data_IF_884679452475
#
_entry.id   IF_884679452475
#
_cell.length_a   1.000
_cell.length_b   1.000
_cell.length_c   1.000
_cell.angle_alpha   90.00
_cell.angle_beta   90.00
_cell.angle_gamma   90.00
#
_symmetry.space_group_name_H-M   'P 1'
#
loop_
_entity.id
_entity.type
_entity.pdbx_description
1 polymer ?
#
# COMPACT_ATOMS: atom_id res chain seq x y z
N UNK A 1 -15.94 -17.02 -20.91
CA UNK A 1 -16.10 -15.86 -20.47
C UNK A 1 -16.07 -15.62 -18.95
N UNK A 2 -15.25 -15.17 -18.03
CA UNK A 2 -14.92 -15.31 -16.73
C UNK A 2 -15.48 -13.46 -16.19
N UNK A 3 -15.82 -13.39 -15.09
CA UNK A 3 -16.34 -11.86 -14.40
C UNK A 3 -16.31 -11.99 -12.88
N UNK A 4 -15.77 -11.08 -12.67
CA UNK A 4 -15.93 -10.84 -10.77
C UNK A 4 -16.30 -9.39 -11.15
N UNK A 5 -17.12 -8.69 -9.64
CA UNK A 5 -16.94 -7.49 -9.42
C UNK A 5 -17.62 -7.49 -7.97
N UNK A 6 -16.30 -6.82 -7.06
CA UNK A 6 -16.31 -6.97 -5.96
C UNK A 6 -16.50 -5.48 -5.03
N UNK A 7 -17.69 -5.34 -3.92
CA UNK A 7 -17.38 -4.06 -3.78
C UNK A 7 -16.64 -3.65 -2.17
N UNK A 8 -16.00 -2.60 -2.27
CA UNK A 8 -15.07 -1.97 -1.40
C UNK A 8 -15.71 -1.19 -0.05
N UNK A 9 -15.32 -1.82 0.98
CA UNK A 9 -16.01 -1.80 2.22
C UNK A 9 -14.96 -1.77 3.44
N UNK A 10 -14.28 -0.63 3.99
CA UNK A 10 -13.62 -0.74 5.06
C UNK A 10 -13.83 -2.03 6.59
N UNK A 11 -12.86 -2.89 6.23
CA UNK A 11 -13.61 -3.84 7.31
C UNK A 11 -12.58 -3.27 8.79
N UNK A 12 -13.78 -3.78 9.39
CA UNK A 12 -13.68 -4.00 10.91
C UNK A 12 -12.17 -4.62 11.30
N UNK A 13 -11.23 -3.69 12.20
CA UNK A 13 -9.99 -4.43 13.21
C UNK A 13 -10.66 -5.27 14.21
N UNK A 14 -10.50 -6.55 14.06
CA UNK A 14 -10.58 -7.33 15.42
C UNK A 14 -9.84 -6.87 16.74
N UNK A 15 -10.68 -6.54 17.83
CA UNK A 15 -10.28 -6.09 18.92
C UNK A 15 -8.19 -7.03 19.38
N UNK A 16 -8.59 -7.79 19.05
CA UNK A 16 -7.34 -9.09 19.69
C UNK A 16 -6.20 -8.58 18.50
N UNK A 17 -6.54 -8.38 17.50
CA UNK A 17 -5.59 -7.46 16.52
C UNK A 17 -4.67 -6.61 16.47
N UNK A 18 -5.81 -5.37 17.18
CA UNK A 18 -5.45 -4.31 17.67
C UNK A 18 -4.52 -4.31 18.52
N UNK A 19 -5.07 -4.79 20.06
CA UNK A 19 -3.83 -5.57 20.90
C UNK A 19 -2.65 -6.05 20.83
N UNK A 20 -3.07 -7.17 20.11
CA UNK A 20 -1.99 -7.66 19.52
C UNK A 20 -0.30 -7.14 18.66
N UNK A 21 -1.22 -5.92 17.66
CA UNK A 21 0.00 -5.18 17.22
C UNK A 21 0.17 -3.95 18.35
N UNK A 22 -0.42 -4.02 19.27
CA UNK A 22 0.34 -2.89 19.79
C UNK A 22 0.86 -3.16 21.08
N UNK A 23 0.94 -4.37 21.65
CA UNK A 23 1.48 -4.91 22.88
C UNK A 23 3.16 -4.94 22.23
N UNK A 24 2.54 -6.33 20.72
CA UNK A 24 4.18 -6.55 20.12
C UNK A 24 5.10 -5.12 20.04
N UNK A 25 4.79 -4.60 19.53
CA UNK A 25 5.08 -3.01 19.13
C UNK A 25 5.79 -2.43 20.19
N UNK A 26 5.06 -2.35 21.61
CA UNK A 26 5.36 -1.82 22.43
C UNK A 26 6.50 -2.75 22.87
N UNK A 27 6.72 -4.57 22.62
CA UNK A 27 7.78 -5.15 23.37
C UNK A 27 9.03 -4.76 22.38
N UNK A 28 8.85 -4.79 21.06
CA UNK A 28 9.85 -4.60 20.04
C UNK A 28 11.32 -3.65 20.46
N UNK A 29 10.76 -2.59 21.51
CA UNK A 29 11.84 -1.33 21.82
C UNK A 29 13.13 -1.86 21.88
N UNK A 30 13.63 -2.80 22.47
CA UNK A 30 14.72 -3.52 22.93
C UNK A 30 15.68 -3.76 21.37
N UNK A 31 14.87 -5.03 20.75
CA UNK A 31 14.87 -4.90 19.13
C UNK A 31 15.22 -3.95 18.54
N UNK A 32 14.74 -3.02 18.29
CA UNK A 32 14.51 -1.57 17.49
C UNK A 32 15.64 -0.60 17.75
N UNK A 33 15.85 -0.35 19.25
CA UNK A 33 16.94 0.45 19.73
C UNK A 33 18.89 -0.48 19.41
N UNK A 34 18.52 -1.52 19.11
CA UNK A 34 19.84 -2.39 18.90
C UNK A 34 20.18 -2.37 17.39
N UNK A 35 19.37 -2.76 16.90
CA UNK A 35 19.25 -2.64 15.32
C UNK A 35 19.87 -1.23 15.02
N UNK A 36 18.95 -0.06 15.69
CA UNK A 36 19.46 1.01 15.06
C UNK A 36 21.15 1.78 15.33
N UNK A 37 21.32 1.15 16.71
CA UNK A 37 22.62 1.31 17.31
C UNK A 37 23.77 0.37 16.70
N UNK A 38 23.53 -0.71 16.41
CA UNK A 38 24.26 -1.50 15.90
C UNK A 38 24.48 -0.77 13.98
N UNK A 39 23.57 -0.39 12.91
CA UNK A 39 23.48 0.31 11.83
C UNK A 39 24.12 1.24 11.87
N UNK A 40 24.18 2.10 12.96
CA UNK A 40 24.57 3.74 12.90
C UNK A 40 25.20 3.96 14.45
N UNK A 41 26.84 3.44 14.50
CA UNK A 41 27.46 3.05 16.23
C UNK A 41 27.73 4.72 16.64
N UNK A 42 28.31 5.05 15.50
CA UNK A 42 28.64 6.58 15.24
C UNK A 42 28.35 7.67 14.59
N UNK A 43 28.74 8.95 14.67
CA UNK A 43 28.83 10.16 14.01
C UNK A 43 28.89 9.59 12.59
N UNK A 44 30.13 9.30 11.98
CA UNK A 44 31.09 8.92 10.68
C UNK A 44 29.41 7.50 9.99
N UNK A 45 28.96 7.08 10.65
CA UNK A 45 28.04 6.36 10.01
C UNK A 45 27.00 6.75 9.79
N UNK A 46 26.53 7.45 10.88
CA UNK A 46 25.25 8.51 10.40
C UNK A 46 25.25 9.34 9.49
N UNK A 47 26.76 10.35 9.29
CA UNK A 47 26.75 10.83 7.96
C UNK A 47 26.95 10.44 6.87
N UNK A 48 27.18 9.08 6.52
CA UNK A 48 27.04 8.63 5.33
C UNK A 48 25.82 7.94 5.17
N UNK A 49 25.39 7.06 6.15
CA UNK A 49 23.68 6.35 5.88
C UNK A 49 22.44 7.37 5.75
N UNK A 50 22.32 8.10 6.85
CA UNK A 50 21.43 9.27 6.75
C UNK A 50 21.93 10.60 5.82
N UNK A 51 22.73 11.39 6.40
CA UNK A 51 22.96 12.61 5.97
C UNK A 51 23.05 12.57 5.11
N UNK A 52 24.04 12.26 4.09
CA UNK A 52 24.55 12.45 2.64
C UNK A 52 23.53 11.78 1.86
N UNK A 53 22.79 10.78 2.34
CA UNK A 53 21.84 9.31 1.53
C UNK A 53 20.43 10.55 1.23
N UNK A 54 20.28 11.61 2.67
CA UNK A 54 19.48 12.18 2.46
C UNK A 54 19.35 13.96 1.40
N UNK A 55 20.59 13.85 1.55
CA UNK A 55 21.21 15.52 0.82
C UNK A 55 21.48 14.36 -0.62
N UNK A 56 21.77 13.63 -1.13
CA UNK A 56 21.39 13.19 -2.67
C UNK A 56 20.43 13.12 -3.09
N UNK A 57 19.21 13.02 -2.32
CA UNK A 57 17.43 12.89 -2.63
C UNK A 57 16.96 14.11 -2.49
N UNK A 58 17.74 15.25 -2.07
CA UNK A 58 17.29 16.70 -1.60
C UNK A 58 17.21 17.51 -2.57
N UNK A 59 18.44 17.01 -3.25
CA UNK A 59 19.22 18.36 -4.06
C UNK A 59 18.49 18.53 -5.11
N UNK A 60 17.96 17.00 -5.71
CA UNK A 60 16.81 16.90 -6.83
C UNK A 60 15.63 17.04 -6.58
N UNK A 61 14.94 17.28 -5.55
CA UNK A 61 13.74 17.56 -5.37
C UNK A 61 13.39 19.43 -5.59
N UNK A 62 15.09 20.29 -4.70
CA UNK A 62 14.76 21.54 -5.23
C UNK A 62 14.48 22.01 -6.82
N UNK A 63 13.80 22.60 -6.69
CA UNK A 63 13.67 23.76 -8.11
C UNK A 63 15.10 24.29 -8.34
N UNK A 64 15.90 24.25 -9.47
CA UNK A 64 16.98 25.15 -9.76
C UNK A 64 16.54 26.23 -10.12
N UNK A 65 15.28 26.60 -10.00
CA UNK A 65 15.00 28.05 -10.47
C UNK A 65 14.59 28.73 -9.22
N UNK A 66 14.76 28.40 -8.60
CA UNK A 66 14.30 29.10 -7.23
C UNK A 66 15.49 29.66 -6.65
N UNK A 67 14.79 31.45 -6.17
CA UNK A 67 16.18 31.86 -5.50
C UNK A 67 16.50 31.27 -4.07
N UNK A 68 18.03 31.41 -4.49
CA UNK A 68 18.82 30.78 -3.36
C UNK A 68 19.21 29.46 -3.09
N UNK A 69 18.70 28.64 -4.72
CA UNK A 69 18.59 26.99 -4.22
C UNK A 69 19.49 26.02 -3.67
N UNK A 70 20.67 26.81 -4.80
CA UNK A 70 22.10 26.26 -4.04
C UNK A 70 22.07 26.48 -2.39
N UNK A 71 22.08 27.59 -2.03
CA UNK A 71 22.49 28.04 -0.47
C UNK A 71 21.20 27.32 -0.15
N UNK A 72 19.71 26.59 0.26
CA UNK A 72 18.72 26.01 0.36
C UNK A 72 19.51 24.76 0.55
N UNK A 73 19.88 24.20 -0.37
CA UNK A 73 20.67 22.63 -0.54
C UNK A 73 22.06 22.44 0.54
N UNK A 74 22.71 23.39 0.93
CA UNK A 74 24.08 23.83 1.72
C UNK A 74 23.64 23.53 3.32
N UNK A 75 22.29 24.35 2.92
CA UNK A 75 21.75 24.73 4.41
C UNK A 75 21.16 23.78 4.88
N UNK A 76 20.77 22.54 4.53
CA UNK A 76 19.21 20.81 4.50
C UNK A 76 21.47 20.32 4.90
N UNK A 77 21.98 20.48 4.03
CA UNK A 77 23.44 19.94 4.04
C UNK A 77 24.37 19.67 5.32
N UNK A 78 24.57 20.77 5.56
CA UNK A 78 25.43 21.73 6.57
C UNK A 78 24.03 21.36 8.02
N UNK A 79 22.96 21.27 7.74
CA UNK A 79 22.19 21.27 9.07
C UNK A 79 22.07 19.55 9.68
N UNK A 80 21.80 18.66 8.58
CA UNK A 80 21.65 17.51 8.65
C UNK A 80 22.95 16.85 9.60
N UNK A 81 24.08 17.40 8.29
CA UNK A 81 25.47 16.82 8.76
C UNK A 81 26.04 16.81 9.97
N UNK A 82 25.69 18.22 10.73
CA UNK A 82 26.01 18.03 11.81
C UNK A 82 25.11 17.37 13.22
N UNK A 83 23.97 16.77 12.95
CA UNK A 83 22.58 16.68 13.44
C UNK A 83 22.86 15.18 14.44
N UNK A 84 24.25 14.48 14.51
CA UNK A 84 24.24 13.29 14.97
C UNK A 84 23.80 13.05 16.59
N UNK A 85 24.10 14.29 17.72
CA UNK A 85 24.43 14.12 18.51
C UNK A 85 23.13 14.34 19.48
N UNK A 86 21.83 15.46 18.51
CA UNK A 86 20.78 15.77 18.79
C UNK A 86 19.95 14.49 18.48
N UNK A 87 20.23 13.56 17.40
CA UNK A 87 19.51 12.26 16.50
C UNK A 87 19.86 10.80 17.88
N UNK A 88 21.54 11.20 18.50
CA UNK A 88 21.67 10.03 19.04
C UNK A 88 21.03 10.10 20.62
N UNK A 89 20.61 11.64 20.99
CA UNK A 89 20.18 11.58 22.31
C UNK A 89 18.58 11.13 22.02
N UNK A 90 17.91 11.47 20.90
CA UNK A 90 16.68 11.42 20.46
C UNK A 90 16.08 9.71 20.45
N UNK A 91 16.99 9.17 19.85
CA UNK A 91 16.79 7.50 19.85
C UNK A 91 16.97 6.60 21.29
N UNK A 92 18.44 7.80 22.25
CA UNK A 92 18.45 7.03 23.67
C UNK A 92 17.18 7.74 24.42
N UNK A 93 16.79 8.23 24.21
CA UNK A 93 15.24 9.12 25.05
C UNK A 93 14.19 8.28 24.21
N UNK A 94 13.91 7.52 23.03
CA UNK A 94 13.17 7.04 22.84
C UNK A 94 13.06 5.35 23.50
N UNK A 95 13.73 4.81 23.18
CA UNK A 95 14.25 3.18 23.47
C UNK A 95 14.77 3.30 24.64
N UNK A 96 15.94 3.95 25.07
CA UNK A 96 16.79 3.11 25.82
C UNK A 96 16.03 4.25 27.37
N UNK A 97 17.12 3.42 28.65
CA UNK A 97 17.12 4.15 29.51
C UNK A 97 15.79 3.96 31.18
N UNK A 98 15.61 4.13 31.72
CA UNK A 98 14.33 3.87 32.94
C UNK A 98 13.12 3.82 32.17
N UNK A 99 13.02 4.58 31.63
CA UNK A 99 11.51 5.20 31.13
C UNK A 99 11.22 5.84 29.60
N UNK A 100 11.62 4.98 28.72
CA UNK A 100 11.72 4.91 27.38
C UNK A 100 10.13 5.42 26.87
N UNK A 101 10.09 6.92 25.92
CA UNK A 101 8.90 7.21 26.10
C UNK A 101 8.54 6.56 24.20
N UNK A 102 8.96 5.78 24.08
CA UNK A 102 8.53 4.85 22.82
C UNK A 102 6.90 4.21 23.05
N UNK A 103 6.95 3.05 23.81
CA UNK A 103 5.96 2.57 24.27
C UNK A 103 4.52 3.17 24.97
N UNK A 104 4.63 4.33 25.97
CA UNK A 104 3.78 5.64 25.74
C UNK A 104 3.31 6.70 24.20
N UNK A 105 4.42 6.38 23.22
CA UNK A 105 3.92 6.92 22.23
C UNK A 105 3.19 6.13 21.53
N UNK A 106 3.61 4.64 21.50
CA UNK A 106 2.80 3.53 20.85
C UNK A 106 0.78 3.74 21.50
N UNK A 107 1.20 3.59 22.66
CA UNK A 107 -0.19 3.83 23.37
C UNK A 107 -0.78 4.73 22.63
N UNK A 108 -0.67 6.24 23.14
CA UNK A 108 -1.24 7.31 22.72
C UNK A 108 -1.66 7.88 21.22
N UNK A 109 -0.85 6.86 20.43
CA UNK A 109 -1.67 7.01 19.01
C UNK A 109 -1.73 5.49 18.44
N UNK A 110 -2.03 4.15 19.21
CA UNK A 110 -2.66 3.39 18.83
C UNK A 110 -3.69 3.40 17.63
N UNK A 111 -5.07 4.11 18.25
CA UNK A 111 -6.18 4.44 17.57
C UNK A 111 -5.71 4.56 16.09
N UNK A 112 -4.71 5.31 15.61
CA UNK A 112 -4.39 5.74 14.40
C UNK A 112 -4.67 4.61 13.64
N UNK A 113 -3.82 3.32 14.06
CA UNK A 113 -3.79 2.08 13.45
C UNK A 113 -5.15 1.61 13.18
N UNK A 114 -6.22 1.78 14.05
CA UNK A 114 -7.44 1.40 13.30
C UNK A 114 -7.80 1.88 11.89
N UNK A 115 -7.06 2.81 11.28
CA UNK A 115 -7.05 3.16 9.72
C UNK A 115 -6.52 1.86 8.74
N UNK A 116 -5.96 1.17 9.15
CA UNK A 116 -6.03 -0.52 8.16
C UNK A 116 -6.97 -0.76 7.94
N UNK A 117 -8.08 -0.56 8.43
CA UNK A 117 -9.79 -0.99 7.98
C UNK A 117 -10.02 -0.91 6.53
N UNK A 118 -9.25 0.28 6.04
CA UNK A 118 -9.58 0.76 4.35
C UNK A 118 -8.83 0.13 3.90
N UNK A 119 -7.14 -0.22 4.40
CA UNK A 119 -6.61 -1.68 3.55
C UNK A 119 -7.14 -2.55 3.69
N UNK A 120 -7.72 -3.15 4.82
CA UNK A 120 -8.23 -4.42 4.85
C UNK A 120 -9.52 -4.49 4.04
N UNK A 121 -10.20 -3.62 3.86
CA UNK A 121 -11.18 -3.77 2.62
C UNK A 121 -10.62 -3.84 1.49
N UNK A 122 -9.16 -3.93 0.89
CA UNK A 122 -8.93 -4.05 0.04
C UNK A 122 -8.59 -6.00 -0.20
N UNK A 123 -7.27 -5.92 0.72
CA UNK A 123 -6.62 -7.35 1.04
C UNK A 123 -7.43 -8.14 1.66
N UNK A 124 -8.55 -7.82 2.49
CA UNK A 124 -8.86 -8.91 3.37
C UNK A 124 -7.99 -8.85 4.66
N UNK A 125 -8.81 -9.90 5.73
CA UNK A 125 -7.58 -10.95 6.99
C UNK A 125 -8.03 -12.11 6.52
N UNK A 126 -7.31 -12.74 6.57
CA UNK A 126 -7.50 -14.12 5.84
C UNK A 126 -8.14 -15.41 6.88
N UNK A 127 -7.67 -14.92 8.16
CA UNK A 127 -8.71 -15.84 9.06
C UNK A 127 -9.77 -15.56 9.60
N UNK A 128 -9.75 -13.97 9.47
CA UNK A 128 -11.49 -14.18 9.62
C UNK A 128 -12.29 -13.40 8.30
N UNK A 129 -12.10 -12.79 7.75
CA UNK A 129 -13.09 -12.15 6.37
C UNK A 129 -12.83 -13.39 5.18
N UNK A 130 -11.47 -13.73 4.71
CA UNK A 130 -11.20 -14.45 3.85
C UNK A 130 -9.98 -13.24 3.02
N UNK A 131 -9.93 -13.43 1.69
CA UNK A 131 -8.89 -12.79 0.74
C UNK A 131 -10.07 -11.23 0.37
N UNK A 132 -9.25 -10.06 0.53
CA UNK A 132 -10.49 -9.19 -0.11
C UNK A 132 -10.31 -8.85 -1.42
N UNK A 133 -11.46 -7.86 -2.03
CA UNK A 133 -11.61 -7.95 -3.68
C UNK A 133 -10.50 -7.79 -4.26
N UNK A 134 -9.01 -7.02 -4.07
CA UNK A 134 -8.31 -6.44 -4.78
C UNK A 134 -7.64 -8.41 -5.20
N UNK A 135 -7.33 -9.05 -4.13
CA UNK A 135 -6.92 -10.61 -4.68
C UNK A 135 -7.70 -11.49 -4.94
N UNK A 136 -9.25 -11.30 -5.29
CA UNK A 136 -10.33 -12.17 -5.46
C UNK A 136 -10.54 -11.72 -7.15
N UNK A 137 -10.58 -10.31 -7.68
CA UNK A 137 -10.19 -9.76 -8.46
C UNK A 137 -8.63 -10.76 -9.72
N UNK A 138 -8.03 -9.74 -9.27
CA UNK A 138 -6.62 -10.81 -9.67
C UNK A 138 -6.63 -12.11 -9.49
N UNK A 139 -6.81 -12.83 -9.07
CA UNK A 139 -7.26 -14.21 -8.65
C UNK A 139 -8.28 -14.99 -9.82
N UNK A 140 -9.23 -14.23 -10.21
CA UNK A 140 -9.99 -14.93 -11.16
C UNK A 140 -9.45 -15.22 -12.30
N UNK A 141 -8.45 -14.00 -12.87
CA UNK A 141 -8.25 -13.97 -14.11
C UNK A 141 -6.57 -14.78 -14.14
N UNK A 142 -5.94 -15.03 -13.18
CA UNK A 142 -4.50 -15.22 -13.19
C UNK A 142 -4.66 -16.60 -12.32
N UNK A 143 -5.93 -17.71 -12.75
CA UNK A 143 -5.79 -18.76 -12.50
C UNK A 143 -5.61 -19.48 -11.21
N UNK A 144 -6.11 -17.90 -10.18
CA UNK A 144 -5.67 -18.97 -8.85
C UNK A 144 -7.03 -19.67 -8.21
N UNK A 145 -7.17 -20.46 -8.56
CA UNK A 145 -8.36 -21.17 -7.92
C UNK A 145 -8.58 -20.91 -6.38
N UNK A 146 -7.68 -20.70 -5.41
CA UNK A 146 -7.95 -20.98 -4.25
C UNK A 146 -9.01 -19.83 -4.03
N UNK A 147 -9.09 -18.37 -4.73
CA UNK A 147 -9.61 -17.44 -4.36
C UNK A 147 -11.08 -17.50 -4.33
N UNK A 148 -11.64 -19.04 -4.94
CA UNK A 148 -13.07 -19.11 -5.35
C UNK A 148 -13.84 -19.64 -3.77
N UNK A 149 -12.98 -20.15 -2.64
CA UNK A 149 -13.51 -20.40 -1.72
C UNK A 149 -13.86 -18.81 -1.07
N UNK A 150 -13.42 -17.66 -1.47
CA UNK A 150 -13.68 -16.43 -0.61
C UNK A 150 -14.25 -15.43 -1.57
N UNK A 151 -14.85 -16.29 -2.60
CA UNK A 151 -16.29 -15.35 -3.05
C UNK A 151 -17.22 -15.91 -2.67
N UNK A 152 -17.98 -14.63 -1.89
CA UNK A 152 -19.35 -14.86 -1.33
C UNK A 152 -19.98 -13.30 -1.81
N UNK A 153 -21.27 -13.22 -1.68
CA UNK A 153 -22.25 -11.94 -1.47
C UNK A 153 -21.01 -10.91 -0.45
N UNK A 154 -21.60 -9.59 -0.64
CA UNK A 154 -21.98 -8.85 -2.52
C UNK A 154 -21.33 -9.35 -3.51
N UNK A 155 -20.25 -10.31 -3.46
CA UNK A 155 -19.54 -10.22 -4.68
C UNK A 155 -20.35 -10.74 -5.77
N UNK A 156 -19.93 -10.18 -6.88
CA UNK A 156 -20.50 -10.91 -8.06
C UNK A 156 -19.51 -11.71 -8.55
N UNK A 157 -19.88 -13.05 -9.22
CA UNK A 157 -19.24 -13.77 -9.54
C UNK A 157 -19.90 -15.04 -10.60
N UNK A 158 -19.15 -14.64 -11.88
CA UNK A 158 -19.84 -15.83 -13.16
C UNK A 158 -18.55 -16.22 -13.69
N UNK A 159 -19.00 -17.53 -14.42
CA UNK A 159 -18.20 -18.47 -15.72
C UNK A 159 -16.61 -19.22 -14.50
N UNK A 160 -15.70 -19.22 -15.07
CA UNK A 160 -14.70 -20.15 -14.66
C UNK A 160 -13.28 -19.71 -14.26
N UNK A 161 -12.67 -20.05 -13.54
CA UNK A 161 -11.75 -19.13 -13.13
C UNK A 161 -10.46 -19.69 -14.63
N UNK A 162 -9.46 -18.18 -14.83
CA UNK A 162 -8.74 -18.78 -16.32
C UNK A 162 -7.45 -18.16 -16.23
N UNK A 163 -6.23 -18.40 -16.62
CA UNK A 163 -5.35 -17.42 -16.94
C UNK A 163 -5.37 -16.94 -17.19
N UNK A 164 -5.20 -15.27 -18.23
CA UNK A 164 -4.97 -14.75 -18.90
C UNK A 164 -3.87 -14.12 -19.48
N UNK A 165 -3.15 -14.32 -18.69
CA UNK A 165 -1.78 -13.94 -18.17
C UNK A 165 -0.74 -14.66 -19.39
N UNK A 166 0.33 -14.15 -20.11
CA UNK A 166 1.31 -14.87 -21.33
C UNK A 166 2.26 -15.62 -19.68
N UNK A 167 2.41 -16.96 -20.73
CA UNK A 167 3.21 -18.44 -19.95
C UNK A 167 4.26 -17.64 -18.95
N UNK A 168 3.99 -17.96 -17.31
CA UNK A 168 5.17 -17.28 -16.26
C UNK A 168 4.95 -15.91 -15.37
N UNK A 169 3.89 -15.18 -16.54
CA UNK A 169 3.71 -13.89 -16.04
C UNK A 169 2.60 -13.93 -14.53
N UNK A 170 1.70 -14.79 -14.40
CA UNK A 170 0.37 -14.61 -13.63
C UNK A 170 1.23 -14.72 -12.28
N UNK A 171 2.57 -15.04 -11.92
CA UNK A 171 3.20 -15.58 -10.58
C UNK A 171 3.39 -13.56 -9.69
N UNK A 172 3.75 -13.07 -11.16
CA UNK A 172 4.66 -11.25 -10.75
C UNK A 172 3.31 -10.73 -10.95
N UNK A 173 2.25 -10.62 -12.04
CA UNK A 173 1.20 -9.82 -11.83
C UNK A 173 0.23 -9.52 -10.66
N UNK A 174 -0.32 -10.99 -9.68
CA UNK A 174 -0.43 -11.24 -8.94
C UNK A 174 -0.14 -9.93 -7.78
N UNK A 175 0.54 -9.49 -7.12
CA UNK A 175 1.38 -9.09 -6.26
C UNK A 175 1.67 -7.24 -6.87
N UNK A 176 1.65 -7.26 -8.01
CA UNK A 176 1.70 -5.94 -9.01
C UNK A 176 0.24 -5.48 -8.57
N UNK A 177 -0.48 -6.09 -9.68
CA UNK A 177 -2.21 -5.92 -9.49
C UNK A 177 -2.82 -5.58 -7.53
N UNK A 178 -2.16 -6.53 -7.20
CA UNK A 178 -3.01 -6.37 -5.48
C UNK A 178 -2.43 -4.58 -4.92
N UNK A 179 -1.10 -4.62 -5.01
CA UNK A 179 -0.30 -3.17 -5.17
C UNK A 179 -1.33 -1.88 -5.71
N UNK A 180 -1.36 -2.10 -7.02
CA UNK A 180 -2.17 -0.76 -7.58
C UNK A 180 -3.21 -0.85 -7.23
N UNK A 181 -4.23 -1.61 -7.11
CA UNK A 181 -5.36 -1.40 -7.02
C UNK A 181 -6.01 -1.37 -5.51
N UNK A 182 -4.80 -1.75 -4.15
CA UNK A 182 -5.06 -1.25 -3.08
C UNK A 182 -4.78 -0.03 -2.85
N UNK A 183 -3.74 0.69 -3.25
CA UNK A 183 -3.52 2.02 -3.32
C UNK A 183 -4.57 3.08 -3.74
N UNK A 184 -5.15 2.63 -4.54
CA UNK A 184 -6.07 3.22 -5.75
C UNK A 184 -7.50 3.17 -5.05
N UNK A 185 -7.87 2.30 -4.30
CA UNK A 185 -9.31 1.75 -3.80
C UNK A 185 -8.36 2.99 -2.18
N UNK A 186 -8.20 2.99 -1.53
CA UNK A 186 -7.66 3.50 -0.46
C UNK A 186 -7.97 4.79 -0.61
N UNK A 187 -6.96 5.89 -1.44
CA UNK A 187 -6.64 6.77 -1.96
C UNK A 187 -8.52 7.54 -2.21
N UNK A 188 -8.94 6.51 -2.94
CA UNK A 188 -10.26 6.83 -3.63
C UNK A 188 -11.14 6.80 -2.64
N UNK A 189 -11.11 6.08 -1.61
CA UNK A 189 -12.25 5.86 -0.43
C UNK A 189 -12.15 7.33 0.64
N UNK A 190 -10.97 7.74 1.06
CA UNK A 190 -10.33 9.08 1.41
C UNK A 190 -11.08 10.39 0.65
N UNK A 191 -10.80 10.53 -0.19
CA UNK A 191 -11.62 11.62 -1.41
C UNK A 191 -13.09 11.42 -1.06
N UNK A 192 -13.84 10.04 -1.38
CA UNK A 192 -15.04 9.50 -0.98
C UNK A 192 -15.68 10.21 0.51
N UNK A 193 -15.07 9.62 1.11
CA UNK A 193 -15.49 10.12 2.76
C UNK A 193 -15.33 11.41 3.08
N UNK A 194 -14.51 12.25 2.27
CA UNK A 194 -14.34 13.28 2.63
C UNK A 194 -15.52 14.51 1.40
N UNK A 195 -15.59 13.87 0.67
CA UNK A 195 -16.65 14.20 -0.35
C UNK A 195 -16.26 15.20 -1.89
N UNK A 196 -15.15 14.63 -1.39
CA UNK A 196 -13.79 15.42 -2.99
C UNK A 196 -13.92 14.07 -4.41
N UNK A 197 -15.36 14.67 -4.83
CA UNK A 197 -15.98 13.36 -6.26
C UNK A 197 -14.79 13.37 -6.75
N UNK A 198 -13.96 14.44 -7.66
CA UNK A 198 -13.32 15.01 -8.88
C UNK A 198 -12.08 13.93 -8.61
N UNK A 199 -11.35 14.42 -6.74
CA UNK A 199 -9.85 13.64 -6.87
C UNK A 199 -10.25 12.04 -6.66
N UNK A 200 -11.66 11.87 -6.27
CA UNK A 200 -11.76 10.70 -6.29
C UNK A 200 -11.70 9.85 -7.93
N UNK A 201 -12.04 10.43 -8.54
CA UNK A 201 -12.53 10.01 -10.23
C UNK A 201 -10.98 10.25 -10.22
N UNK A 202 -10.31 11.64 -10.11
CA UNK A 202 -8.75 11.33 -10.44
C UNK A 202 -7.95 10.12 -10.55
N UNK A 203 -8.15 9.48 -9.05
CA UNK A 203 -7.93 8.61 -8.71
C UNK A 203 -7.70 7.51 -9.25
N UNK A 204 -9.08 7.34 -9.75
CA UNK A 204 -9.42 6.04 -10.41
C UNK A 204 -8.59 6.08 -11.84
N UNK A 205 -8.99 7.14 -12.02
CA UNK A 205 -8.44 7.23 -13.87
C UNK A 205 -7.09 6.71 -13.72
N UNK A 206 -6.25 7.47 -12.20
CA UNK A 206 -4.75 7.22 -12.78
C UNK A 206 -4.17 5.79 -12.07
N UNK A 207 -5.23 5.20 -11.41
CA UNK A 207 -5.02 4.09 -10.95
C UNK A 207 -5.52 3.09 -12.10
N UNK A 208 -6.31 2.84 -13.10
CA UNK A 208 -6.63 2.05 -14.14
C UNK A 208 -5.72 3.08 -15.44
N UNK A 209 -5.09 3.58 -15.35
CA UNK A 209 -4.02 4.09 -16.33
C UNK A 209 -2.77 3.12 -16.03
N UNK A 210 -2.59 3.03 -14.03
CA UNK A 210 -1.14 1.95 -13.83
C UNK A 210 -1.61 0.69 -14.56
N UNK A 211 -2.60 0.01 -14.54
CA UNK A 211 -2.55 -1.29 -14.81
C UNK A 211 -2.77 -1.68 -15.99
N UNK A 212 -3.46 -0.91 -17.14
CA UNK A 212 -3.20 -0.42 -18.05
C UNK A 212 -1.84 -0.40 -18.79
N UNK A 213 -1.15 0.58 -17.99
CA UNK A 213 0.64 0.32 -18.12
C UNK A 213 1.77 -0.56 -17.60
N UNK A 214 1.10 -1.76 -16.92
CA UNK A 214 1.44 -2.22 -16.27
C UNK A 214 0.98 -4.20 -16.37
N UNK A 215 -0.10 -4.55 -15.72
CA UNK A 215 -1.05 -5.85 -15.48
C UNK A 215 -1.31 -5.78 -16.94
N UNK A 216 -2.05 -5.14 -17.36
CA UNK A 216 -2.85 -5.52 -18.76
C UNK A 216 -1.90 -5.85 -20.10
N UNK A 217 -0.19 -5.25 -19.92
CA UNK A 217 0.42 -5.43 -20.63
C UNK A 217 1.57 -6.91 -20.68
N UNK A 218 0.80 -7.53 -19.83
CA UNK A 218 1.17 -8.53 -19.09
C UNK A 218 0.49 -10.03 -19.60
N UNK A 219 -0.84 -9.52 -20.55
CA UNK A 219 -2.18 -10.38 -21.08
C UNK A 219 -1.73 -11.19 -22.22
N UNK A 220 -1.79 -12.14 -22.61
CA UNK A 220 -2.35 -13.04 -23.65
C UNK A 220 -3.05 -12.24 -24.84
N UNK A 221 -3.22 -11.54 -24.86
CA UNK A 221 -4.13 -10.58 -25.94
C UNK A 221 -4.58 -11.41 -27.14
N UNK A 222 -3.68 -12.67 -27.78
CA UNK A 222 -3.89 -13.20 -29.08
C UNK A 222 -4.97 -14.06 -28.36
N UNK A 223 -5.42 -14.79 -27.35
CA UNK A 223 -6.23 -15.51 -26.70
C UNK A 223 -7.20 -14.89 -26.04
N UNK A 224 -6.88 -13.42 -24.98
CA UNK A 224 -8.01 -12.56 -24.27
C UNK A 224 -8.03 -11.33 -24.58
N UNK A 225 -9.49 -10.63 -24.23
CA UNK A 225 -9.48 -9.23 -24.10
C UNK A 225 -10.07 -9.48 -22.54
N UNK A 226 -9.13 -8.49 -22.05
CA UNK A 226 -9.16 -8.74 -20.46
C UNK A 226 -9.62 -6.98 -20.23
N UNK A 227 -10.48 -7.05 -18.73
CA UNK A 227 -10.76 -5.64 -18.22
C UNK A 227 -10.18 -6.26 -16.87
N UNK A 228 -9.50 -4.96 -16.21
CA UNK A 228 -9.27 -5.07 -14.80
C UNK A 228 -9.00 -3.69 -14.18
N UNK A 229 -10.25 -3.39 -13.38
CA UNK A 229 -9.65 -1.78 -13.06
C UNK A 229 -10.69 -1.82 -11.39
N UNK A 230 -10.39 -0.53 -11.04
CA UNK A 230 -11.06 0.32 -10.12
C UNK A 230 -12.39 0.80 -10.61
N UNK A 231 -13.64 1.37 -9.85
CA UNK A 231 -14.42 2.25 -10.29
C UNK A 231 -15.42 2.33 -8.97
N UNK A 232 -16.38 3.75 -9.42
CA UNK A 232 -17.45 4.19 -8.33
C UNK A 232 -18.71 3.66 -9.17
N UNK A 233 -19.82 2.95 -8.43
CA UNK A 233 -20.54 2.70 -8.88
C UNK A 233 -21.62 3.69 -8.05
N UNK A 234 -22.49 4.61 -8.66
CA UNK A 234 -23.83 5.32 -8.19
C UNK A 234 -24.92 5.07 -7.65
N UNK A 235 -25.34 3.57 -7.76
CA UNK A 235 -26.47 3.08 -7.49
C UNK A 235 -26.34 2.65 -6.34
N UNK A 236 -25.18 2.23 -5.99
CA UNK A 236 -24.52 1.28 -4.52
C UNK A 236 -24.09 2.59 -3.80
N UNK A 237 -23.23 3.90 -4.33
CA UNK A 237 -22.62 4.82 -3.68
C UNK A 237 -21.61 4.08 -3.35
N UNK A 238 -20.67 2.87 -3.93
CA UNK A 238 -19.67 2.49 -3.36
C UNK A 238 -18.76 2.43 -4.44
N UNK A 239 -17.29 2.71 -3.95
CA UNK A 239 -15.71 1.92 -4.80
C UNK A 239 -16.39 0.13 -5.18
N UNK A 240 -15.57 -0.53 -6.74
CA UNK A 240 -15.44 -1.22 -6.49
C UNK A 240 -14.55 -1.62 -7.36
N UNK A 241 -13.83 -2.82 -7.68
CA UNK A 241 -12.71 -3.78 -8.49
C UNK A 241 -13.52 -4.75 -9.59
N UNK A 242 -13.04 -4.72 -10.48
CA UNK A 242 -13.99 -5.40 -11.62
C UNK A 242 -12.69 -5.87 -12.48
N UNK A 243 -13.12 -7.46 -12.43
CA UNK A 243 -11.61 -8.21 -13.60
C UNK A 243 -13.04 -8.59 -14.59
N UNK A 244 -12.89 -8.78 -16.18
CA UNK A 244 -13.48 -9.54 -17.00
C UNK A 244 -12.36 -10.41 -18.20
N UNK A 245 -12.82 -11.06 -18.53
CA UNK A 245 -11.99 -11.89 -19.26
C UNK A 245 -12.92 -12.74 -20.43
N UNK A 246 -12.57 -12.25 -21.53
CA UNK A 246 -13.32 -12.93 -22.73
C UNK A 246 -12.10 -13.46 -23.80
N UNK A 247 -12.77 -14.84 -24.43
CA UNK A 247 -12.15 -14.89 -25.80
C UNK A 247 -11.80 -13.82 -27.14
N UNK A 248 -10.44 -13.78 -27.44
CA UNK A 248 -10.33 -12.19 -28.27
C UNK A 248 -10.74 -12.48 -29.07
N UNK A 249 -11.44 -14.37 -29.64
CA UNK A 249 -12.02 -14.21 -31.22
C UNK A 249 -13.62 -14.73 -30.59
N UNK A 250 -13.75 -14.25 -30.03
CA UNK A 250 -15.38 -14.50 -30.12
C UNK A 250 -16.73 -13.76 -30.50
N UNK A 251 -16.80 -14.20 -31.83
CA UNK A 251 -18.27 -13.96 -32.06
C UNK A 251 -19.19 -14.42 -31.11
#
# INVERSE_FOLDING_TARGET
>A
VVEYKGYYTPLELPEQDFTEWKETLKGEVSRIYNALITRIPDETAFRNIIAESAYEVYKDFVNPNWEDADFIKLKYRIKLGGAYQDWKKGVDNAFSGESPYFPSRVESKAEKFKKVRVTLGSVGLRYKYGRGIAVKAIGVISGWKAVAKDIKAPDEFTGSIVNVFLPGAARFVRPQAIAIITKGLVLASYAQDAGLTAERDSVITATNDVLANTVLKQVDTANYIVTLEIGFDTDTNKLFVHSKAEPAGGT
#
